data_IF_061904366870
#
_entry.id   IF_061904366870
#
_cell.length_a   1.000
_cell.length_b   1.000
_cell.length_c   1.000
_cell.angle_alpha   90.00
_cell.angle_beta   90.00
_cell.angle_gamma   90.00
#
_symmetry.space_group_name_H-M   'P 1'
#
loop_
_entity.id
_entity.type
_entity.pdbx_description
1 polymer ?
#
# COMPACT_ATOMS: atom_id res chain seq x y z
N UNK A 1 -1.08 -4.32 17.65
CA UNK A 1 -1.98 -5.57 17.38
C UNK A 1 -2.50 -4.71 16.24
N UNK A 2 -2.97 -5.47 15.22
CA UNK A 2 -3.82 -5.47 13.96
C UNK A 2 -4.88 -5.07 14.20
N UNK A 3 -5.76 -4.01 13.72
CA UNK A 3 -6.89 -3.35 14.52
C UNK A 3 -8.03 -3.66 13.70
N UNK A 4 -8.91 -4.95 14.28
CA UNK A 4 -10.07 -5.51 13.44
C UNK A 4 -11.33 -4.28 14.11
N UNK A 5 -12.30 -3.84 13.54
CA UNK A 5 -13.29 -2.86 14.58
C UNK A 5 -14.17 -3.57 15.00
N UNK A 6 -14.70 -3.91 16.02
CA UNK A 6 -15.78 -4.73 16.47
C UNK A 6 -17.42 -4.32 16.86
N UNK A 7 -17.81 -4.49 15.37
CA UNK A 7 -19.03 -3.85 15.10
C UNK A 7 -19.88 -4.85 13.88
N UNK A 8 -20.92 -5.50 13.81
CA UNK A 8 -21.97 -6.44 12.54
C UNK A 8 -21.01 -7.80 12.90
N UNK A 9 -20.34 -8.27 11.72
CA UNK A 9 -20.20 -9.77 11.39
C UNK A 9 -19.03 -9.87 12.69
N UNK A 10 -18.42 -9.05 12.89
CA UNK A 10 -17.13 -9.42 14.33
C UNK A 10 -17.84 -9.11 15.62
N UNK A 11 -18.78 -8.81 16.14
CA UNK A 11 -19.62 -8.84 17.74
C UNK A 11 -18.95 -9.93 18.46
N UNK A 12 -18.58 -11.57 17.77
CA UNK A 12 -18.11 -12.63 18.49
C UNK A 12 -16.70 -12.04 18.99
N UNK A 13 -16.04 -10.84 18.43
CA UNK A 13 -14.33 -10.55 19.31
C UNK A 13 -14.65 -9.84 20.38
N UNK A 14 -16.32 -9.50 20.86
CA UNK A 14 -16.60 -9.00 21.92
C UNK A 14 -15.65 -10.13 23.00
N UNK A 15 -15.92 -11.40 22.97
CA UNK A 15 -15.27 -12.14 24.06
C UNK A 15 -13.83 -12.24 23.71
N UNK A 16 -13.65 -12.11 24.93
CA UNK A 16 -11.74 -11.83 24.77
C UNK A 16 -10.98 -12.54 24.60
N UNK A 17 -11.22 -14.14 25.03
CA UNK A 17 -10.82 -15.09 24.55
C UNK A 17 -10.68 -15.46 23.37
N UNK A 18 -11.57 -15.68 22.26
CA UNK A 18 -11.76 -15.37 21.28
C UNK A 18 -11.39 -14.30 20.20
N UNK A 19 -11.41 -13.41 20.64
CA UNK A 19 -10.61 -12.23 20.42
C UNK A 19 -9.23 -12.20 20.23
N UNK A 20 -8.32 -12.90 21.71
CA UNK A 20 -6.87 -13.43 21.97
C UNK A 20 -6.60 -14.67 20.60
N UNK A 21 -7.34 -15.38 20.88
CA UNK A 21 -6.80 -16.45 19.53
C UNK A 21 -7.34 -16.41 18.07
N UNK A 22 -8.11 -15.31 17.73
CA UNK A 22 -8.49 -14.69 16.21
C UNK A 22 -7.27 -13.71 16.03
N UNK A 23 -6.62 -12.73 16.81
CA UNK A 23 -5.43 -11.55 16.86
C UNK A 23 -4.45 -12.76 16.78
N UNK A 24 -3.81 -13.84 17.57
CA UNK A 24 -2.80 -14.50 17.27
C UNK A 24 -2.32 -15.42 16.03
N UNK A 25 -3.47 -15.81 15.56
CA UNK A 25 -4.04 -16.20 13.99
C UNK A 25 -3.73 -15.41 13.12
N UNK A 26 -4.51 -14.51 12.87
CA UNK A 26 -4.34 -13.84 12.22
C UNK A 26 -2.82 -13.08 12.17
N UNK A 27 -2.52 -12.92 13.43
CA UNK A 27 -0.76 -12.28 13.39
C UNK A 27 -0.02 -13.44 12.52
N UNK A 28 -0.04 -14.66 12.77
CA UNK A 28 0.99 -15.25 12.36
C UNK A 28 0.97 -15.84 10.80
N UNK A 29 -0.68 -15.75 10.39
CA UNK A 29 -1.10 -16.09 8.58
C UNK A 29 -0.41 -14.06 8.23
N UNK A 30 -0.51 -13.26 8.75
CA UNK A 30 0.29 -12.00 8.10
C UNK A 30 1.43 -12.16 8.44
N UNK A 31 2.19 -13.05 9.14
CA UNK A 31 3.67 -13.18 8.99
C UNK A 31 4.30 -14.42 8.24
N UNK A 32 3.06 -15.11 7.95
CA UNK A 32 3.77 -16.25 7.29
C UNK A 32 3.56 -16.29 5.46
N UNK A 33 2.68 -15.69 5.12
CA UNK A 33 2.03 -15.18 3.77
C UNK A 33 3.21 -14.75 3.20
N UNK A 34 3.30 -14.99 1.36
CA UNK A 34 4.43 -14.47 0.52
C UNK A 34 3.90 -13.67 -0.11
N UNK A 35 4.43 -12.18 0.31
CA UNK A 35 3.89 -11.22 0.32
C UNK A 35 5.09 -10.05 0.27
N UNK A 36 5.12 -9.08 -0.98
CA UNK A 36 6.20 -7.90 -0.45
C UNK A 36 5.13 -6.99 0.03
N UNK A 37 5.86 -5.72 0.48
CA UNK A 37 4.78 -4.91 0.90
C UNK A 37 5.35 -3.60 0.37
N UNK A 38 5.05 -2.63 0.19
CA UNK A 38 5.10 -1.60 -0.63
C UNK A 38 4.15 -0.60 0.22
N UNK A 39 4.78 0.82 1.00
CA UNK A 39 4.28 1.60 2.03
C UNK A 39 4.70 2.79 1.17
N UNK A 40 3.32 3.84 0.88
CA UNK A 40 4.00 5.01 0.92
C UNK A 40 3.21 5.57 1.68
N UNK A 41 3.96 7.15 2.59
CA UNK A 41 3.34 7.52 3.35
C UNK A 41 3.42 9.14 2.72
N UNK A 42 2.28 10.06 2.79
CA UNK A 42 2.57 11.35 2.49
C UNK A 42 2.04 11.94 3.58
N UNK A 43 3.06 12.91 4.45
CA UNK A 43 2.28 14.00 5.10
C UNK A 43 1.85 15.12 4.39
N UNK A 44 0.18 15.25 4.79
CA UNK A 44 -0.24 16.65 3.69
C UNK A 44 0.40 17.99 4.01
N UNK A 45 0.24 17.87 5.51
CA UNK A 45 -0.04 18.99 6.02
C UNK A 45 1.74 19.83 6.21
N UNK A 46 2.65 18.75 6.09
CA UNK A 46 3.90 19.61 5.81
C UNK A 46 4.30 19.52 3.92
N UNK A 47 3.44 19.12 3.11
CA UNK A 47 3.76 19.40 1.41
C UNK A 47 2.86 20.54 1.21
N UNK A 48 1.48 21.07 1.97
CA UNK A 48 1.05 22.33 1.95
C UNK A 48 1.50 23.42 1.81
N UNK A 49 2.73 22.89 3.29
CA UNK A 49 3.38 24.47 3.91
C UNK A 49 4.67 24.39 3.12
N UNK A 50 5.24 23.16 2.50
CA UNK A 50 6.43 23.36 1.87
C UNK A 50 6.14 23.73 0.07
N UNK A 51 5.16 23.30 -0.41
CA UNK A 51 4.98 23.28 -1.93
C UNK A 51 3.82 24.06 -2.30
N UNK A 52 3.76 25.65 -2.91
CA UNK A 52 2.74 26.82 -3.39
C UNK A 52 1.85 26.11 -3.88
N UNK A 53 2.18 25.16 -5.16
CA UNK A 53 1.41 24.45 -5.85
C UNK A 53 1.71 23.20 -5.32
N UNK A 54 1.12 22.82 -4.34
CA UNK A 54 1.22 21.10 -3.83
C UNK A 54 0.60 20.39 -5.22
N UNK A 55 1.38 19.20 -5.46
CA UNK A 55 0.68 18.23 -6.25
C UNK A 55 -0.20 17.55 -5.33
N UNK A 56 -1.45 16.60 -6.12
CA UNK A 56 -2.03 16.09 -5.14
C UNK A 56 -1.13 14.92 -4.15
N UNK A 57 -1.65 14.72 -2.94
CA UNK A 57 -0.93 13.50 -2.44
C UNK A 57 -1.29 12.34 -3.18
N UNK A 58 -2.79 11.70 -3.04
CA UNK A 58 -3.01 11.11 -3.94
C UNK A 58 -2.35 10.15 -5.11
N UNK A 59 -1.68 11.16 -6.17
CA UNK A 59 -1.33 11.21 -7.30
C UNK A 59 0.56 10.94 -7.21
N UNK A 60 0.95 11.38 -5.75
CA UNK A 60 2.04 11.46 -5.55
C UNK A 60 2.46 10.37 -5.25
N UNK A 61 1.64 9.38 -4.28
CA UNK A 61 1.64 8.25 -3.38
C UNK A 61 1.52 7.03 -4.70
N UNK A 62 0.49 7.05 -5.61
CA UNK A 62 0.72 6.42 -6.39
C UNK A 62 2.53 6.44 -7.44
N UNK A 63 2.26 7.80 -7.71
CA UNK A 63 3.87 7.53 -8.30
C UNK A 63 4.86 7.04 -7.64
N UNK A 64 5.70 7.52 -6.43
CA UNK A 64 5.88 6.50 -5.36
C UNK A 64 6.26 5.02 -5.80
N UNK A 65 4.87 4.70 -5.15
CA UNK A 65 4.57 3.26 -5.10
C UNK A 65 5.01 2.27 -6.40
N UNK A 66 4.52 3.32 -7.59
CA UNK A 66 4.78 2.54 -8.97
C UNK A 66 6.22 3.01 -9.36
N UNK A 67 6.80 3.81 -9.14
CA UNK A 67 8.34 4.10 -9.17
C UNK A 67 9.31 2.55 -8.26
N UNK A 68 8.75 2.03 -7.16
CA UNK A 68 9.19 1.24 -6.46
C UNK A 68 8.89 -0.25 -6.51
N UNK A 69 7.82 -0.38 -7.41
CA UNK A 69 7.28 -1.91 -8.15
C UNK A 69 8.19 -2.00 -8.92
N UNK A 70 8.45 -0.90 -10.18
CA UNK A 70 9.53 -1.20 -11.31
C UNK A 70 10.66 -1.79 -10.82
N UNK A 71 11.23 -1.12 -9.48
CA UNK A 71 12.30 -2.22 -9.64
C UNK A 71 12.24 -3.17 -8.56
N UNK A 72 11.04 -3.42 -8.04
CA UNK A 72 10.70 -4.76 -7.96
C UNK A 72 10.81 -5.97 -9.10
N UNK A 73 9.66 -5.39 -10.08
CA UNK A 73 9.73 -6.21 -11.13
C UNK A 73 11.01 -6.20 -11.74
N UNK A 74 11.71 -5.62 -11.81
CA UNK A 74 13.16 -5.71 -12.66
C UNK A 74 13.84 -6.67 -11.72
N UNK A 75 13.88 -6.48 -10.53
CA UNK A 75 14.81 -7.49 -9.42
C UNK A 75 14.29 -9.35 -9.47
N UNK A 76 12.72 -9.09 -9.73
CA UNK A 76 11.90 -10.50 -9.87
C UNK A 76 12.39 -11.05 -11.22
N UNK A 77 12.36 -10.03 -12.35
CA UNK A 77 12.55 -10.47 -13.78
C UNK A 77 10.30 -11.01 -14.01
N UNK A 78 10.24 -10.03 -13.73
CA UNK A 78 8.63 -9.83 -13.92
C UNK A 78 8.35 -9.08 -14.69
N UNK A 79 7.03 -9.20 -15.80
CA UNK A 79 6.68 -7.77 -17.31
C UNK A 79 5.63 -8.27 -16.82
N UNK A 80 4.66 -8.88 -16.25
CA UNK A 80 3.25 -8.13 -15.56
C UNK A 80 3.16 -7.95 -14.43
N UNK A 81 2.40 -7.41 -14.04
CA UNK A 81 1.78 -7.03 -12.31
C UNK A 81 0.30 -6.93 -12.54
N UNK A 82 -0.97 -7.69 -12.44
CA UNK A 82 -2.35 -7.27 -12.73
C UNK A 82 -2.49 -5.91 -11.08
N UNK A 83 -2.79 -4.75 -11.39
CA UNK A 83 -3.12 -3.91 -10.27
C UNK A 83 -4.40 -4.08 -9.75
N UNK A 84 -5.01 -4.26 -8.75
CA UNK A 84 -6.17 -4.53 -7.99
C UNK A 84 -6.32 -3.32 -6.71
N UNK A 85 -7.65 -2.04 -7.31
CA UNK A 85 -7.52 -1.38 -6.61
C UNK A 85 -9.14 -0.90 -5.85
N UNK A 86 -9.75 -0.77 -4.70
CA UNK A 86 -10.97 -0.73 -4.40
C UNK A 86 -11.41 0.71 -4.51
N UNK A 87 -12.17 0.88 -5.23
CA UNK A 87 -13.18 1.80 -6.34
C UNK A 87 -14.18 2.74 -5.27
N UNK A 88 -13.47 3.99 -5.60
CA UNK A 88 -13.99 4.59 -4.04
C UNK A 88 -15.17 6.12 -4.57
N UNK A 89 -15.37 5.91 -5.41
CA UNK A 89 -16.59 6.81 -6.85
C UNK A 89 -16.02 6.93 -8.54
N UNK A 90 -17.10 7.20 -8.67
CA UNK A 90 -16.87 7.95 -9.98
C UNK A 90 -15.76 8.65 -10.88
N UNK A 91 -15.36 9.97 -9.94
CA UNK A 91 -14.68 10.70 -9.90
C UNK A 91 -13.12 10.56 -9.16
N UNK A 92 -13.18 10.20 -8.38
CA UNK A 92 -11.68 9.48 -7.68
C UNK A 92 -11.51 8.46 -8.36
N UNK A 93 -12.39 7.52 -9.06
CA UNK A 93 -11.73 5.86 -9.88
C UNK A 93 -11.29 7.12 -11.30
N UNK A 94 -12.16 7.74 -11.71
CA UNK A 94 -11.80 8.25 -13.05
C UNK A 94 -10.48 9.19 -12.87
N UNK A 95 -10.22 9.86 -12.08
CA UNK A 95 -8.87 10.51 -11.56
C UNK A 95 -7.43 9.37 -11.63
N UNK A 96 -8.18 8.33 -10.21
CA UNK A 96 -7.31 7.53 -9.78
C UNK A 96 -6.56 6.58 -11.67
N UNK A 97 -7.13 6.51 -12.11
CA UNK A 97 -7.13 6.31 -13.65
C UNK A 97 -6.51 7.34 -14.43
N UNK A 98 -6.94 8.31 -14.98
CA UNK A 98 -6.17 9.17 -15.40
C UNK A 98 -4.75 9.21 -14.86
N UNK A 99 -4.08 9.32 -13.67
CA UNK A 99 -2.60 9.11 -13.36
C UNK A 99 -2.13 8.02 -13.54
N UNK A 100 -2.23 6.69 -12.96
CA UNK A 100 -2.25 5.67 -13.21
C UNK A 100 -1.74 5.69 -14.46
N UNK A 101 -2.61 5.62 -15.89
CA UNK A 101 -2.45 5.44 -17.49
C UNK A 101 -1.15 6.70 -17.55
N UNK A 102 -1.58 7.64 -17.64
CA UNK A 102 -0.17 8.71 -17.32
C UNK A 102 0.84 8.43 -17.27
N UNK A 103 0.91 7.90 -15.90
CA UNK A 103 2.79 7.23 -15.48
C UNK A 103 3.21 6.14 -16.20
N UNK A 104 2.25 5.28 -16.61
CA UNK A 104 2.53 3.86 -17.33
C UNK A 104 2.96 4.99 -18.53
N UNK A 105 2.23 5.34 -19.28
CA UNK A 105 2.66 5.69 -20.60
C UNK A 105 3.90 6.53 -20.51
N UNK A 106 4.31 7.35 -20.13
CA UNK A 106 5.48 8.77 -20.31
C UNK A 106 6.41 8.75 -19.18
N UNK A 107 6.05 7.66 -17.97
CA UNK A 107 6.82 7.17 -16.91
C UNK A 107 6.77 8.70 -15.75
N UNK A 108 8.11 8.48 -15.29
CA UNK A 108 8.10 9.22 -14.48
C UNK A 108 9.38 10.38 -14.33
N UNK A 109 9.88 11.45 -13.33
CA UNK A 109 10.77 12.00 -13.30
C UNK A 109 12.24 10.98 -13.07
N UNK A 110 11.68 9.56 -12.38
CA UNK A 110 13.12 9.15 -11.62
C UNK A 110 12.67 7.44 -12.66
N UNK A 111 11.64 7.71 -13.19
CA UNK A 111 11.71 5.83 -14.28
C UNK A 111 11.11 6.45 -15.24
N UNK A 112 12.05 6.45 -16.13
CA UNK A 112 11.79 6.17 -18.05
C UNK A 112 10.78 5.48 -18.42
N UNK A 113 9.89 6.38 -19.40
CA UNK A 113 9.07 6.06 -19.99
C UNK A 113 9.17 3.94 -20.62
N UNK A 114 10.10 4.05 -21.03
CA UNK A 114 11.09 2.37 -21.51
C UNK A 114 10.64 1.51 -20.33
N UNK A 115 11.10 1.87 -19.21
CA UNK A 115 10.62 1.30 -17.98
C UNK A 115 9.78 0.85 -18.00
N UNK A 116 8.61 1.49 -17.66
CA UNK A 116 7.49 1.35 -17.78
C UNK A 116 6.91 0.40 -18.67
N UNK A 117 7.27 0.84 -20.06
CA UNK A 117 6.52 0.27 -21.26
C UNK A 117 6.97 -1.48 -21.52
N UNK A 118 8.02 -1.37 -20.80
CA UNK A 118 8.50 -3.28 -20.83
C UNK A 118 7.54 -4.00 -19.80
N UNK A 119 7.04 -3.67 -19.00
CA UNK A 119 6.08 -4.33 -18.02
C UNK A 119 4.17 -3.77 -18.56
N UNK A 120 3.46 -5.03 -18.14
CA UNK A 120 2.28 -4.40 -18.34
C UNK A 120 1.38 -4.63 -17.06
N UNK A 121 0.53 -3.96 -17.23
CA UNK A 121 0.14 -3.35 -15.76
C UNK A 121 -1.91 -3.18 -16.01
N UNK A 122 -2.00 -4.31 -15.93
CA UNK A 122 -3.89 -4.05 -16.36
C UNK A 122 -4.52 -3.76 -14.93
N UNK A 123 -4.92 -2.59 -14.95
CA UNK A 123 -6.02 -2.21 -14.19
C UNK A 123 -7.28 -2.70 -13.88
N UNK A 124 -7.83 -3.01 -12.51
CA UNK A 124 -8.93 -3.40 -12.24
C UNK A 124 -9.30 -2.94 -10.62
N UNK A 125 -10.20 -1.84 -10.86
CA UNK A 125 -11.36 -1.68 -9.81
C UNK A 125 -12.17 -2.22 -9.80
N UNK A 126 -12.58 -2.76 -8.46
CA UNK A 126 -13.41 -3.34 -7.86
C UNK A 126 -14.08 -2.86 -6.14
N UNK A 127 -15.40 -2.84 -6.37
CA UNK A 127 -16.19 -2.19 -4.81
C UNK A 127 -16.60 -3.18 -4.02
N UNK A 128 -16.22 -2.15 -2.85
CA UNK A 128 -15.59 -3.00 -1.67
C UNK A 128 -16.68 -4.08 -1.59
N UNK A 129 -17.77 -4.15 -1.58
CA UNK A 129 -18.64 -5.39 -1.76
C UNK A 129 -18.20 -6.70 -2.35
N UNK A 130 -17.32 -6.70 -3.21
CA UNK A 130 -16.53 -7.75 -3.84
C UNK A 130 -15.52 -8.96 -2.91
N UNK A 131 -15.42 -8.29 -1.47
CA UNK A 131 -14.30 -8.83 -0.28
C UNK A 131 -12.58 -9.29 -0.84
N UNK A 132 -12.09 -8.89 -1.41
CA UNK A 132 -10.97 -9.58 -2.66
C UNK A 132 -10.15 -9.63 -1.22
N UNK A 133 -9.91 -10.84 -0.92
CA UNK A 133 -8.58 -10.58 0.05
C UNK A 133 -7.36 -10.03 0.25
N UNK A 134 -6.47 -9.78 -1.44
CA UNK A 134 -5.99 -8.97 -1.74
C UNK A 134 -5.73 -7.34 -1.16
N UNK A 135 -7.25 -6.80 -1.26
CA UNK A 135 -7.19 -5.46 -0.83
C UNK A 135 -7.58 -5.40 0.50
N UNK A 136 -8.30 -6.77 1.46
CA UNK A 136 -8.25 -6.45 2.79
C UNK A 136 -6.71 -6.78 3.43
N UNK A 137 -5.85 -7.59 3.03
CA UNK A 137 -4.76 -8.09 3.60
C UNK A 137 -3.70 -6.29 3.06
N UNK A 138 -3.91 -5.51 2.07
CA UNK A 138 -3.16 -4.25 2.14
C UNK A 138 -4.18 -3.26 3.05
N UNK A 139 -5.14 -3.10 3.23
CA UNK A 139 -5.91 -2.81 4.57
C UNK A 139 -5.31 -2.84 5.65
N UNK A 140 -4.94 -4.01 6.11
CA UNK A 140 -4.50 -4.86 7.55
C UNK A 140 -3.14 -3.85 7.52
N UNK A 141 -2.12 -4.13 6.94
CA UNK A 141 -1.13 -3.04 6.56
C UNK A 141 -0.77 -1.74 6.76
N UNK A 142 -1.84 -1.32 6.15
CA UNK A 142 -1.93 0.65 6.19
C UNK A 142 -1.88 0.95 7.37
N UNK A 143 -2.87 0.52 8.16
CA UNK A 143 -3.17 1.49 9.77
C UNK A 143 -1.59 0.76 10.58
N UNK A 144 -0.75 0.16 10.80
CA UNK A 144 -0.05 -0.33 11.90
C UNK A 144 1.34 0.27 10.93
N UNK A 145 1.35 0.50 10.09
CA UNK A 145 2.30 1.60 8.96
C UNK A 145 2.10 2.88 9.65
N UNK A 146 1.21 3.27 9.16
CA UNK A 146 0.90 4.72 9.50
C UNK A 146 1.31 5.02 10.92
N UNK A 147 0.67 3.97 11.72
CA UNK A 147 0.79 4.35 13.24
C UNK A 147 2.65 4.47 13.24
N UNK A 148 3.20 3.68 12.64
CA UNK A 148 5.24 3.79 12.91
C UNK A 148 5.20 4.96 12.14
N UNK A 149 4.41 5.20 11.32
CA UNK A 149 5.50 6.92 10.36
C UNK A 149 4.77 7.68 11.75
N UNK A 150 4.06 7.90 12.05
CA UNK A 150 3.26 9.41 12.92
C UNK A 150 4.14 8.70 14.19
N UNK A 151 4.48 7.75 15.09
CA UNK A 151 4.57 7.52 16.48
C UNK A 151 6.24 6.65 16.82
N UNK A 152 6.35 6.71 15.87
CA UNK A 152 7.91 5.38 15.57
C UNK A 152 8.61 5.09 17.13
N UNK A 153 8.69 6.09 17.96
CA UNK A 153 9.53 5.19 19.25
C UNK A 153 7.65 4.82 20.56
N UNK A 154 6.60 4.88 19.76
CA UNK A 154 5.38 3.43 20.77
C UNK A 154 5.97 2.38 19.93
N UNK A 155 5.69 1.20 20.86
CA UNK A 155 5.69 -0.23 20.68
C UNK A 155 4.21 -0.73 19.51
N UNK A 156 4.95 -1.19 18.48
CA UNK A 156 4.25 -1.54 17.65
C UNK A 156 4.14 -2.77 16.84
N UNK A 157 3.40 -3.88 18.18
CA UNK A 157 3.87 -5.20 17.58
C UNK A 157 3.28 -5.74 16.18
N UNK A 158 2.36 -4.73 15.34
CA UNK A 158 1.84 -5.17 14.42
C UNK A 158 2.25 -4.71 13.55
N UNK A 159 3.28 -3.90 13.31
CA UNK A 159 4.36 -2.93 12.31
C UNK A 159 5.64 -4.22 12.27
N UNK A 160 5.61 -4.58 13.54
CA UNK A 160 7.32 -5.86 13.96
C UNK A 160 6.90 -6.74 12.97
N UNK A 161 5.42 -7.31 12.73
CA UNK A 161 5.46 -8.54 11.68
C UNK A 161 5.70 -8.03 10.34
N UNK A 162 4.94 -6.99 9.48
CA UNK A 162 4.80 -6.36 8.58
C UNK A 162 5.87 -5.85 8.00
N UNK A 163 6.59 -5.58 9.14
CA UNK A 163 7.85 -5.04 8.56
C UNK A 163 9.22 -6.19 7.91
N UNK A 164 8.70 -6.97 8.26
CA UNK A 164 9.66 -8.24 7.35
C UNK A 164 9.30 -8.48 6.08
N UNK A 165 8.14 -8.10 5.77
CA UNK A 165 7.36 -8.08 4.04
C UNK A 165 7.92 -7.12 3.27
N UNK A 166 8.30 -5.99 4.00
CA UNK A 166 8.91 -4.59 3.31
C UNK A 166 9.94 -5.19 2.05
N UNK A 167 9.51 -4.69 1.09
CA UNK A 167 10.49 -4.71 -0.24
C UNK A 167 11.93 -4.22 -0.19
N UNK A 168 13.05 -4.83 -0.32
CA UNK A 168 14.38 -4.37 -0.24
C UNK A 168 15.01 -4.47 -1.31
N UNK A 169 14.89 -3.58 -2.93
CA UNK A 169 15.69 -3.81 -3.54
C UNK A 169 17.21 -3.90 -3.22
N UNK A 170 18.33 -4.56 -4.21
CA UNK A 170 19.76 -3.93 -4.03
C UNK A 170 20.38 -2.91 -4.13
N UNK A 171 19.34 -1.85 -4.86
CA UNK A 171 19.52 -0.52 -5.01
C UNK A 171 19.56 0.32 -3.70
N UNK A 172 19.40 1.39 -3.76
CA UNK A 172 19.15 2.41 -2.23
C UNK A 172 17.18 2.24 -2.45
N UNK A 173 16.95 1.90 -3.51
CA UNK A 173 15.23 1.96 -3.27
C UNK A 173 14.67 0.48 -2.66
N UNK A 174 14.15 1.11 -1.53
CA UNK A 174 13.27 -0.31 -0.87
C UNK A 174 11.47 0.61 -1.03
N UNK A 175 10.66 -0.71 -0.41
CA UNK A 175 9.60 -0.65 -0.56
C UNK A 175 8.63 0.39 0.68
N UNK A 176 9.54 0.94 1.03
CA UNK A 176 9.09 1.95 2.07
C UNK A 176 9.55 3.72 1.78
N UNK A 177 8.45 4.68 1.44
CA UNK A 177 8.32 5.96 1.71
C UNK A 177 7.72 6.80 2.17
N UNK A 178 8.36 7.80 2.85
CA UNK A 178 7.43 8.45 3.42
C UNK A 178 7.92 9.97 3.11
N UNK A 179 7.25 11.09 2.27
CA UNK A 179 7.20 12.07 1.93
C UNK A 179 6.56 12.96 2.19
N UNK A 180 6.96 14.64 2.33
CA UNK A 180 8.20 15.08 2.30
C UNK A 180 8.37 15.06 4.06
#
# INVERSE_FOLDING_TARGET
MISVRRKRPFNILQNSARRKQFMEELAALMNSLPYELFVVGIHKERLCRQYVNAVNPYELALTFVMERIIYCMEQRKQTILPVIAEARGKNEDNELKAVFYDLVTHGTNYVSQGRFQRCGFPLLLHDKRKNIAGIQLSDLCAHPSARHILKPDQENRAYDIIKNHIFRSEEKVGGWKVFP
#
